data_IF_275647740724
#
_entry.id   IF_275647740724
#
_cell.length_a   1.000
_cell.length_b   1.000
_cell.length_c   1.000
_cell.angle_alpha   90.00
_cell.angle_beta   90.00
_cell.angle_gamma   90.00
#
_symmetry.space_group_name_H-M   'P 1'
#
loop_
_entity.id
_entity.type
_entity.pdbx_description
1 polymer ?
#
# COMPACT_ATOMS: atom_id res chain seq x y z
N UNK A 1 -16.86 28.35 -5.25
CA UNK A 1 -16.86 27.31 -5.64
C UNK A 1 -18.53 27.14 -5.83
N UNK A 2 -18.53 26.53 -7.27
CA UNK A 2 -19.66 26.36 -8.00
C UNK A 2 -20.36 25.20 -7.49
N UNK A 3 -21.70 24.61 -7.50
CA UNK A 3 -21.97 23.43 -7.36
C UNK A 3 -21.31 22.26 -8.21
N UNK A 4 -20.66 22.36 -9.20
CA UNK A 4 -19.91 21.34 -9.86
C UNK A 4 -17.99 21.43 -9.26
N UNK A 5 -17.65 21.98 -8.55
CA UNK A 5 -16.56 21.75 -7.89
C UNK A 5 -16.80 21.26 -6.84
N UNK A 6 -18.18 20.54 -5.85
CA UNK A 6 -17.73 20.27 -4.90
C UNK A 6 -17.72 18.78 -5.28
N UNK A 7 -17.32 18.17 -6.52
CA UNK A 7 -17.82 16.35 -7.01
C UNK A 7 -16.14 16.28 -7.74
N UNK A 8 -15.32 17.68 -7.68
CA UNK A 8 -14.22 17.15 -8.43
C UNK A 8 -13.00 16.53 -7.67
N UNK A 9 -12.77 15.52 -7.99
CA UNK A 9 -11.37 14.41 -7.35
C UNK A 9 -10.24 15.27 -7.32
N UNK A 10 -8.78 15.00 -6.79
CA UNK A 10 -7.74 15.62 -6.98
C UNK A 10 -6.94 15.42 -8.13
N UNK A 11 -6.35 15.90 -8.82
CA UNK A 11 -5.32 15.21 -9.78
C UNK A 11 -4.90 13.90 -9.76
N UNK A 12 -4.93 12.67 -10.69
CA UNK A 12 -4.55 11.88 -10.99
C UNK A 12 -5.14 11.21 -9.61
N UNK A 13 -6.23 11.35 -9.34
CA UNK A 13 -7.20 10.50 -8.52
C UNK A 13 -8.40 9.65 -9.20
N UNK A 14 -8.92 8.82 -9.42
CA UNK A 14 -9.82 8.17 -9.94
C UNK A 14 -10.89 7.34 -9.38
N UNK A 15 -12.02 7.12 -9.89
CA UNK A 15 -12.78 6.36 -9.71
C UNK A 15 -13.06 5.12 -10.23
N UNK A 16 -13.14 3.84 -9.57
CA UNK A 16 -13.14 2.79 -10.58
C UNK A 16 -14.56 2.06 -10.62
N UNK A 17 -15.42 2.27 -11.76
CA UNK A 17 -16.64 1.52 -12.07
C UNK A 17 -16.77 0.72 -12.19
N UNK A 18 -18.19 -0.13 -11.74
CA UNK A 18 -18.23 -1.01 -11.80
C UNK A 18 -17.84 -2.59 -12.77
N UNK A 19 -17.65 -1.65 -13.98
CA UNK A 19 -17.19 -2.50 -15.39
C UNK A 19 -15.30 -2.82 -14.99
N UNK A 20 -15.12 -1.81 -14.40
CA UNK A 20 -13.55 -1.73 -14.12
C UNK A 20 -13.41 -2.38 -12.81
N UNK A 21 -14.04 -1.97 -11.89
CA UNK A 21 -13.67 -2.57 -10.58
C UNK A 21 -14.23 -4.23 -10.38
N UNK A 22 -15.10 -4.75 -11.29
CA UNK A 22 -15.51 -6.42 -11.49
C UNK A 22 -14.60 -7.19 -11.79
N UNK A 23 -13.31 -7.05 -13.02
CA UNK A 23 -12.67 -8.09 -13.17
C UNK A 23 -10.66 -7.29 -12.25
N UNK A 24 -10.67 -6.24 -12.12
CA UNK A 24 -9.80 -5.66 -11.22
C UNK A 24 -9.61 -6.82 -9.88
N UNK A 25 -11.12 -6.95 -8.91
CA UNK A 25 -11.26 -7.81 -8.20
C UNK A 25 -11.23 -9.22 -8.72
N UNK A 26 -11.76 -9.53 -9.27
CA UNK A 26 -11.46 -11.10 -9.54
C UNK A 26 -10.11 -11.23 -9.64
N UNK A 27 -9.33 -10.40 -10.48
CA UNK A 27 -7.66 -10.55 -11.41
C UNK A 27 -7.04 -10.67 -9.42
N UNK A 28 -7.59 -10.00 -8.94
CA UNK A 28 -6.97 -9.60 -7.16
C UNK A 28 -7.18 -10.89 -6.47
N UNK A 29 -8.52 -11.81 -6.66
CA UNK A 29 -8.41 -12.77 -5.76
C UNK A 29 -7.98 -14.36 -6.52
N UNK A 30 -7.58 -14.45 -7.57
CA UNK A 30 -7.28 -15.16 -8.29
C UNK A 30 -5.70 -15.63 -8.24
N UNK A 31 -5.05 -14.01 -8.23
CA UNK A 31 -3.87 -13.71 -7.47
C UNK A 31 -3.48 -14.56 -5.72
N UNK A 32 -4.18 -13.76 -5.26
CA UNK A 32 -4.10 -14.38 -4.02
C UNK A 32 -4.42 -16.21 -3.64
N UNK A 33 -5.59 -16.51 -4.58
CA UNK A 33 -5.77 -18.15 -4.31
C UNK A 33 -4.58 -18.92 -4.77
N UNK A 34 -3.63 -18.40 -5.73
CA UNK A 34 -2.80 -18.79 -6.07
C UNK A 34 -1.48 -18.49 -5.31
N UNK A 35 -1.20 -17.61 -4.40
CA UNK A 35 0.04 -17.07 -3.67
C UNK A 35 -0.39 -18.34 -2.52
N UNK A 36 -1.79 -18.77 -2.07
CA UNK A 36 -1.94 -19.60 -0.97
C UNK A 36 -1.76 -21.17 -1.53
N UNK A 37 -1.69 -21.42 -2.91
CA UNK A 37 -1.60 -22.36 -3.23
C UNK A 37 -0.20 -22.77 -3.24
N UNK A 38 0.95 -21.65 -2.99
CA UNK A 38 2.94 -21.58 -2.55
C UNK A 38 3.16 -21.59 -1.40
N UNK A 39 2.04 -21.71 -0.16
CA UNK A 39 1.96 -21.54 0.78
C UNK A 39 2.48 -20.46 1.07
N UNK A 40 2.09 -18.81 0.79
CA UNK A 40 1.95 -17.81 0.74
C UNK A 40 1.22 -17.46 1.91
N UNK A 41 1.30 -16.72 3.18
CA UNK A 41 0.39 -16.42 4.06
C UNK A 41 -0.09 -15.10 3.52
N UNK A 42 -1.22 -14.40 4.12
CA UNK A 42 -1.70 -13.46 4.00
C UNK A 42 -1.95 -12.89 4.55
N UNK A 43 -0.73 -11.18 4.49
CA UNK A 43 -0.93 -10.28 5.91
C UNK A 43 -1.51 -9.15 5.26
N UNK A 44 -2.37 -7.97 6.11
CA UNK A 44 -3.04 -6.81 6.03
C UNK A 44 -2.64 -5.82 6.99
N UNK A 45 -1.01 -5.04 6.25
CA UNK A 45 -0.63 -4.14 7.32
C UNK A 45 -1.70 -3.42 7.11
N UNK A 46 -1.23 -2.37 8.32
CA UNK A 46 -2.23 -0.82 8.28
C UNK A 46 -1.70 0.27 7.14
N UNK A 47 -2.96 1.09 6.76
CA UNK A 47 -2.77 1.73 5.71
C UNK A 47 -1.46 3.04 6.26
N UNK A 48 -1.09 3.55 7.41
CA UNK A 48 -0.53 4.42 8.14
C UNK A 48 0.05 3.85 8.97
N UNK A 49 1.34 4.60 9.18
CA UNK A 49 2.39 4.13 10.09
C UNK A 49 3.12 5.43 10.70
N UNK A 50 4.06 5.63 11.41
CA UNK A 50 5.20 6.53 11.46
C UNK A 50 5.98 6.26 11.03
N UNK A 51 6.51 7.52 10.26
CA UNK A 51 7.38 7.59 9.47
C UNK A 51 8.42 7.04 9.59
N UNK A 52 9.20 7.26 10.61
CA UNK A 52 9.97 6.38 11.20
C UNK A 52 10.20 4.57 11.40
N UNK A 53 8.65 4.35 11.61
CA UNK A 53 8.84 2.81 11.02
C UNK A 53 9.20 2.55 9.51
N UNK A 54 7.62 3.47 8.83
CA UNK A 54 7.55 2.82 7.35
C UNK A 54 8.52 3.74 6.59
N UNK A 55 9.51 4.55 6.82
CA UNK A 55 10.33 4.79 5.62
C UNK A 55 11.98 4.02 6.00
N UNK A 56 12.04 2.74 7.07
CA UNK A 56 13.08 2.48 7.42
C UNK A 56 14.17 1.37 6.14
N UNK A 57 14.71 1.90 6.02
CA UNK A 57 15.87 0.96 4.72
C UNK A 57 14.68 1.18 3.52
N UNK A 58 14.36 2.05 3.58
CA UNK A 58 13.66 2.73 2.13
C UNK A 58 14.74 4.02 1.39
N UNK A 59 14.50 3.49 -0.40
CA UNK A 59 15.25 4.43 -0.99
C UNK A 59 14.20 6.08 -0.89
N UNK A 60 15.31 7.14 -1.16
CA UNK A 60 14.41 8.39 -1.26
C UNK A 60 13.55 8.53 -1.59
N UNK A 61 13.09 7.60 -2.66
CA UNK A 61 12.25 8.02 -3.45
C UNK A 61 10.68 7.21 -2.86
N UNK A 62 11.04 6.59 -2.23
CA UNK A 62 9.46 6.22 -1.27
C UNK A 62 9.11 6.93 -0.19
N UNK A 63 9.91 7.98 -0.22
CA UNK A 63 10.24 9.23 0.91
C UNK A 63 9.19 10.09 0.83
N UNK A 64 9.97 10.75 -0.94
CA UNK A 64 9.18 11.54 -1.81
C UNK A 64 7.89 11.08 -2.18
N UNK A 65 7.17 9.98 -2.57
CA UNK A 65 6.22 9.35 -2.62
C UNK A 65 5.01 9.50 -1.32
N UNK A 66 5.52 9.34 -0.44
CA UNK A 66 5.13 9.51 1.11
C UNK A 66 4.02 10.26 1.40
N UNK A 67 2.68 10.56 1.51
CA UNK A 67 1.87 11.41 1.95
C UNK A 67 2.15 11.52 3.52
N UNK A 68 2.42 12.36 4.13
CA UNK A 68 2.75 12.62 5.80
C UNK A 68 1.62 13.46 6.03
N UNK A 69 0.89 12.99 6.96
CA UNK A 69 0.20 13.48 8.07
C UNK A 69 0.34 13.82 9.22
N UNK A 70 -0.24 14.76 10.32
CA UNK A 70 -0.20 15.21 11.40
C UNK A 70 -0.53 14.17 12.27
N UNK A 71 -0.68 13.60 13.22
CA UNK A 71 -1.34 12.36 14.35
C UNK A 71 -1.93 13.46 14.93
N UNK A 72 -3.41 13.94 15.30
CA UNK A 72 -3.67 14.98 16.30
C UNK A 72 -4.00 14.47 17.56
N UNK A 73 -3.69 12.77 18.09
CA UNK A 73 -3.34 12.27 19.08
C UNK A 73 -2.17 12.74 19.96
N UNK A 74 -1.06 12.31 19.21
CA UNK A 74 0.31 12.64 19.74
C UNK A 74 1.15 13.48 19.00
N UNK A 75 0.73 14.09 18.21
CA UNK A 75 1.62 15.02 17.75
C UNK A 75 2.81 14.80 16.45
N UNK A 76 3.06 12.99 16.32
CA UNK A 76 4.24 12.70 15.35
C UNK A 76 3.39 12.77 14.15
N UNK A 77 4.86 12.99 13.39
CA UNK A 77 4.48 12.29 11.61
C UNK A 77 3.95 10.94 11.30
N UNK A 78 3.14 10.93 11.01
CA UNK A 78 2.39 9.52 9.97
C UNK A 78 2.82 9.85 8.43
N UNK A 79 3.27 8.63 7.93
CA UNK A 79 3.01 8.35 6.38
C UNK A 79 1.78 7.36 6.13
N UNK A 80 1.31 7.94 5.02
CA UNK A 80 0.53 7.02 4.46
C UNK A 80 0.89 5.98 3.32
N UNK A 81 1.29 4.70 2.94
CA UNK A 81 1.67 3.83 2.50
C UNK A 81 2.27 4.60 0.71
N UNK A 82 2.92 4.54 0.38
CA UNK A 82 3.30 4.65 -0.80
C UNK A 82 4.11 2.84 -1.24
N UNK A 83 4.25 2.04 -0.71
CA UNK A 83 4.28 0.63 -0.73
C UNK A 83 4.47 -0.34 0.51
N UNK A 84 3.65 -1.38 -0.08
CA UNK A 84 3.47 -1.72 1.47
C UNK A 84 5.14 -3.19 1.72
N UNK A 85 5.80 -3.18 0.74
CA UNK A 85 7.00 -3.97 1.28
C UNK A 85 7.70 -3.60 2.47
N UNK A 86 7.94 -2.60 2.91
CA UNK A 86 8.51 -2.40 4.05
C UNK A 86 7.84 -2.46 5.78
N UNK A 87 6.42 -2.57 5.30
CA UNK A 87 5.17 -3.36 6.43
C UNK A 87 5.75 -4.48 6.94
N UNK A 88 5.42 -5.40 5.67
CA UNK A 88 5.68 -6.54 5.87
C UNK A 88 6.94 -7.21 5.80
N UNK A 89 8.10 -6.23 6.02
CA UNK A 89 9.33 -6.40 6.56
C UNK A 89 9.54 -6.54 7.98
N UNK A 90 8.78 -5.04 8.37
CA UNK A 90 8.46 -5.42 9.79
C UNK A 90 7.85 -6.66 10.03
N UNK A 91 6.66 -7.31 9.56
CA UNK A 91 5.99 -7.67 10.21
C UNK A 91 6.26 -8.98 10.55
N UNK A 92 7.38 -9.09 9.82
CA UNK A 92 8.54 -10.86 9.70
C UNK A 92 9.04 -10.51 10.73
N UNK A 93 10.33 -9.40 10.61
CA UNK A 93 11.49 -9.14 11.64
C UNK A 93 10.68 -8.89 12.73
N UNK A 94 9.54 -8.23 13.65
CA UNK A 94 9.30 -8.00 14.65
C UNK A 94 7.80 -8.16 15.27
N UNK A 95 7.29 -8.36 14.16
CA UNK A 95 5.50 -8.87 14.72
C UNK A 95 5.66 -10.51 14.48
N UNK A 96 5.97 -10.88 13.84
CA UNK A 96 5.72 -12.56 13.75
C UNK A 96 7.26 -13.14 14.39
N UNK A 97 8.48 -12.43 14.60
CA UNK A 97 9.48 -12.85 14.47
C UNK A 97 9.93 -13.89 14.44
N UNK A 98 9.71 -14.75 12.86
CA UNK A 98 9.39 -15.92 12.13
C UNK A 98 11.16 -16.36 12.44
N UNK A 99 11.46 -17.63 13.13
CA UNK A 99 12.24 -18.72 12.81
C UNK A 99 12.68 -19.09 11.41
N UNK A 100 13.44 -18.39 10.12
CA UNK A 100 13.70 -19.28 9.34
C UNK A 100 12.92 -18.83 8.03
N UNK A 101 12.65 -19.13 7.17
CA UNK A 101 12.01 -18.99 5.59
C UNK A 101 10.80 -19.31 6.10
N UNK A 102 10.09 -17.44 5.70
CA UNK A 102 8.77 -16.79 5.61
C UNK A 102 8.22 -16.42 5.01
N UNK A 103 6.73 -16.18 3.90
CA UNK A 103 6.23 -16.65 3.44
C UNK A 103 5.20 -15.80 3.31
N UNK A 104 5.02 -14.44 3.12
CA UNK A 104 4.07 -13.51 3.01
C UNK A 104 3.21 -12.84 1.56
N UNK A 105 2.02 -12.58 1.92
CA UNK A 105 1.20 -12.01 0.09
C UNK A 105 0.37 -10.74 1.13
N UNK A 106 0.14 -9.72 0.01
CA UNK A 106 -0.46 -9.13 0.25
C UNK A 106 -1.72 -8.75 -0.31
N UNK A 107 -2.51 -7.75 -0.87
CA UNK A 107 -2.93 -7.18 -1.94
C UNK A 107 -3.85 -5.76 -0.84
N UNK A 108 -3.61 -4.77 -1.66
CA UNK A 108 -4.59 -3.51 -0.81
C UNK A 108 -3.77 -2.31 -1.90
N UNK A 109 -4.13 -1.30 -1.60
CA UNK A 109 -4.56 0.01 -2.19
C UNK A 109 -3.03 0.90 -1.24
N UNK A 110 -1.66 1.47 -2.29
CA UNK A 110 -1.52 2.45 -2.06
C UNK A 110 -1.52 3.73 -2.47
N UNK A 111 -1.00 5.11 -1.80
CA UNK A 111 -0.97 6.49 -2.06
C UNK A 111 0.05 6.96 -2.91
N UNK A 112 -0.10 7.74 -3.49
CA UNK A 112 1.38 8.43 -3.76
C UNK A 112 1.01 9.81 -4.16
N UNK A 113 2.04 10.72 -3.62
CA UNK A 113 2.06 12.07 -3.35
C UNK A 113 2.10 12.32 -4.75
N UNK A 114 3.00 12.12 -5.64
CA UNK A 114 3.54 12.32 -7.10
C UNK A 114 3.10 10.81 -7.85
N UNK A 115 2.36 11.27 -8.85
CA UNK A 115 2.33 10.26 -9.91
C UNK A 115 3.55 9.22 -10.50
N UNK A 116 3.37 8.33 -10.38
CA UNK A 116 4.67 7.61 -10.70
C UNK A 116 5.66 7.72 -12.28
N UNK A 117 4.38 8.05 -13.27
CA UNK A 117 4.55 8.32 -14.54
C UNK A 117 3.45 8.97 -14.99
N UNK A 118 3.30 9.97 -16.19
CA UNK A 118 2.61 11.01 -16.44
C UNK A 118 0.71 10.08 -16.82
N UNK A 119 0.90 9.16 -17.04
CA UNK A 119 -0.82 8.31 -16.75
C UNK A 119 -0.83 7.41 -15.69
N UNK A 120 -0.36 7.46 -14.60
CA UNK A 120 -0.34 6.72 -13.47
C UNK A 120 -1.37 7.03 -12.05
N UNK A 121 -2.29 6.45 -11.82
CA UNK A 121 -3.18 7.02 -10.65
C UNK A 121 -2.13 7.16 -9.51
N UNK A 122 -2.48 7.67 -8.39
CA UNK A 122 -1.67 8.25 -7.33
C UNK A 122 -2.37 7.56 -6.00
N UNK A 123 -3.57 6.50 -6.48
CA UNK A 123 -4.10 5.50 -5.63
C UNK A 123 -4.38 3.99 -6.52
N UNK A 124 -3.27 3.19 -6.87
CA UNK A 124 -2.56 2.42 -7.30
C UNK A 124 -2.91 1.07 -6.43
N UNK A 125 -3.68 0.14 -6.67
CA UNK A 125 -3.49 -1.39 -6.31
C UNK A 125 -2.62 -1.79 -6.36
N UNK A 126 -1.67 -2.69 -5.02
CA UNK A 126 -0.50 -3.32 -5.18
C UNK A 126 -0.92 -4.89 -4.67
N UNK A 127 -0.14 -5.99 -5.53
CA UNK A 127 -0.71 -7.16 -5.05
C UNK A 127 0.80 -7.53 -5.20
N UNK A 128 0.90 -8.32 -4.14
CA UNK A 128 2.62 -8.63 -3.91
C UNK A 128 2.82 -9.76 -3.19
N UNK A 129 4.28 -10.22 -2.61
CA UNK A 129 4.37 -11.40 -2.25
C UNK A 129 5.86 -11.13 -2.10
N UNK A 130 6.18 -12.02 -0.77
CA UNK A 130 7.66 -11.56 -0.15
C UNK A 130 7.94 -12.73 0.65
N UNK A 131 9.54 -13.19 0.08
CA UNK A 131 10.35 -14.14 1.09
C UNK A 131 10.95 -13.53 1.81
N UNK A 132 11.40 -13.90 2.69
CA UNK A 132 12.26 -13.96 4.14
C UNK A 132 13.18 -15.08 4.61
N UNK A 133 14.26 -14.32 5.48
CA UNK A 133 14.90 -15.92 6.02
C UNK A 133 16.14 -16.11 5.35
#
# INVERSE_FOLDING_TARGET
MTYADRWLLPDGVEEILPAEAKPIELLRRQLLDLYATWGYDLVIPPLLEYTDSLLIGLGRDVDLLTFKVTDQLTGRTLGIRADITPQTARIDAHSMAAKGANRLCYAGNVVHTKPKNPLATRTPMQVGLEFYG
#
